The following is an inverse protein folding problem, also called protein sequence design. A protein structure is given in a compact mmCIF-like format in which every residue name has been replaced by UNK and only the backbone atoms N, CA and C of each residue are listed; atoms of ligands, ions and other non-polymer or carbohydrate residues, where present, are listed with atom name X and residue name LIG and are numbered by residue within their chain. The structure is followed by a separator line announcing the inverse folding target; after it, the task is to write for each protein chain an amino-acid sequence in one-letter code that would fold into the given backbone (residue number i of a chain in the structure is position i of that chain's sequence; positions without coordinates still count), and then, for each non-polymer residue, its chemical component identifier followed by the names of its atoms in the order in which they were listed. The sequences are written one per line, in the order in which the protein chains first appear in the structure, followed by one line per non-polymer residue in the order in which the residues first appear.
data_IF_265540844344
#
_entry.id   IF_265540844344
#
_cell.length_a   1.000
_cell.length_b   1.000
_cell.length_c   1.000
_cell.angle_alpha   90.00
_cell.angle_beta   90.00
_cell.angle_gamma   90.00
#
_symmetry.space_group_name_H-M   'P 1'
#
loop_
_entity.id
_entity.type
_entity.pdbx_description
1 polymer ?
#
# COMPACT_ATOMS: atom_id res chain seq x y z
N UNK A 1 38.22 18.49 -28.26
CA UNK A 1 37.36 17.79 -28.59
C UNK A 1 36.44 17.62 -27.10
N UNK A 2 35.85 18.88 -27.03
CA UNK A 2 34.05 18.70 -26.94
C UNK A 2 33.36 18.46 -25.50
N UNK A 3 33.55 18.07 -24.32
CA UNK A 3 32.65 19.31 -23.89
C UNK A 3 31.94 19.26 -22.72
N UNK A 4 31.20 19.44 -22.00
CA UNK A 4 30.10 19.36 -20.75
C UNK A 4 29.24 18.85 -21.18
N UNK A 5 28.12 18.35 -20.02
CA UNK A 5 27.05 18.50 -19.19
C UNK A 5 26.94 17.85 -18.41
N UNK A 6 26.65 17.99 -17.04
CA UNK A 6 25.67 18.75 -16.41
C UNK A 6 24.44 18.37 -16.33
N UNK A 7 23.32 17.79 -15.38
CA UNK A 7 22.26 17.93 -14.84
C UNK A 7 21.28 17.45 -15.71
N UNK A 8 20.56 16.22 -15.51
CA UNK A 8 19.21 16.02 -15.15
C UNK A 8 18.89 15.11 -14.13
N UNK A 9 18.95 15.59 -12.94
CA UNK A 9 17.55 15.73 -12.05
C UNK A 9 16.26 15.73 -12.33
N UNK A 10 16.26 14.43 -12.89
CA UNK A 10 14.73 13.87 -13.11
C UNK A 10 14.18 13.33 -11.60
N UNK A 11 13.49 14.91 -11.05
CA UNK A 11 12.78 14.63 -10.13
C UNK A 11 11.59 13.73 -10.21
N UNK A 12 11.19 12.65 -10.26
CA UNK A 12 10.26 11.86 -9.92
C UNK A 12 9.08 12.55 -9.14
N UNK A 13 7.98 13.28 -10.15
CA UNK A 13 6.77 13.50 -9.13
C UNK A 13 6.56 11.93 -8.58
N UNK A 14 7.20 11.57 -7.26
CA UNK A 14 7.17 11.07 -6.24
C UNK A 14 5.94 10.99 -5.83
N UNK A 15 4.92 10.99 -6.25
CA UNK A 15 3.35 10.60 -5.59
C UNK A 15 4.14 9.29 -4.66
N UNK A 16 4.84 9.15 -3.71
CA UNK A 16 4.96 8.05 -2.84
C UNK A 16 3.54 8.45 -2.01
N UNK A 17 2.42 6.97 -2.65
CA UNK A 17 1.45 7.41 -1.84
C UNK A 17 1.87 5.82 -0.97
N UNK A 18 1.68 6.54 0.20
CA UNK A 18 2.15 6.07 1.93
C UNK A 18 1.01 5.56 2.84
N UNK A 19 1.13 4.41 3.52
CA UNK A 19 0.51 3.49 3.76
C UNK A 19 0.19 4.87 5.11
N UNK A 20 -1.06 4.99 5.42
CA UNK A 20 -1.54 5.49 6.61
C UNK A 20 -1.47 4.42 7.93
N UNK A 21 -1.66 4.76 9.59
CA UNK A 21 -2.16 4.41 10.41
C UNK A 21 -3.67 4.48 10.68
N UNK A 22 -4.69 3.45 10.71
CA UNK A 22 -5.99 3.28 10.92
C UNK A 22 -6.27 3.82 12.80
N UNK A 23 -6.55 4.58 13.25
CA UNK A 23 -6.91 4.15 15.08
C UNK A 23 -8.87 4.25 14.78
N UNK A 24 -9.61 4.15 15.75
CA UNK A 24 -10.36 4.28 16.91
C UNK A 24 -10.69 5.28 17.23
N UNK A 25 -11.51 5.97 17.69
CA UNK A 25 -11.84 7.19 18.49
C UNK A 25 -11.15 7.29 20.09
N UNK A 26 -11.20 5.73 20.47
CA UNK A 26 -10.56 5.49 21.32
C UNK A 26 -8.63 5.15 21.52
N UNK A 27 -8.16 6.03 20.10
CA UNK A 27 -6.98 5.81 20.05
C UNK A 27 -5.88 4.13 19.55
N UNK A 28 -7.01 3.08 19.58
CA UNK A 28 -7.18 2.12 19.72
C UNK A 28 -6.24 1.51 17.77
N UNK A 29 -5.77 1.06 18.06
CA UNK A 29 -4.99 0.52 16.15
C UNK A 29 -6.26 0.00 15.52
N UNK A 30 -6.84 0.23 14.70
CA UNK A 30 -7.83 -0.58 13.87
C UNK A 30 -6.60 -1.90 13.41
N UNK A 31 -7.55 -2.78 13.08
CA UNK A 31 -6.75 -4.61 12.64
C UNK A 31 -8.19 -4.81 11.44
N UNK A 32 -8.15 -4.47 10.21
CA UNK A 32 -8.70 -5.03 9.65
C UNK A 32 -7.53 -6.15 8.48
N UNK A 33 -8.36 -6.92 7.76
CA UNK A 33 -7.89 -7.74 6.76
C UNK A 33 -6.98 -6.74 5.73
N UNK A 34 -5.87 -6.86 4.94
CA UNK A 34 -5.31 -6.82 4.36
C UNK A 34 -6.02 -7.36 2.83
N UNK A 35 -6.47 -6.28 2.19
CA UNK A 35 -7.38 -6.58 0.55
C UNK A 35 -7.08 -7.39 -0.32
N UNK A 36 -5.10 -7.04 -0.52
CA UNK A 36 -4.86 -7.87 -1.37
C UNK A 36 -4.08 -9.72 -0.81
N UNK A 37 -3.57 -9.31 0.30
CA UNK A 37 -3.91 -10.85 0.74
C UNK A 37 -5.05 -11.58 1.03
N UNK A 38 -6.08 -10.82 1.11
CA UNK A 38 -7.34 -11.34 1.35
C UNK A 38 -7.90 -12.17 -0.17
N UNK A 39 -8.03 -11.23 -1.12
CA UNK A 39 -7.84 -11.76 -2.80
C UNK A 39 -7.22 -12.63 -3.09
N UNK A 40 -6.10 -12.73 -2.78
CA UNK A 40 -5.32 -14.33 -3.24
C UNK A 40 -5.65 -15.32 -2.41
N UNK A 41 -6.02 -15.53 -1.52
CA UNK A 41 -6.37 -16.69 -0.44
C UNK A 41 -7.53 -16.76 -0.96
N UNK A 42 -8.89 -16.21 -1.27
CA UNK A 42 -9.64 -16.17 -1.49
C UNK A 42 -9.92 -17.19 -3.06
N UNK A 43 -8.83 -17.01 -4.15
CA UNK A 43 -8.91 -17.24 -5.05
C UNK A 43 -8.26 -18.37 -4.94
N UNK A 44 -6.75 -18.48 -4.11
CA UNK A 44 -6.60 -19.74 -3.80
C UNK A 44 -7.10 -21.07 -3.14
N UNK A 45 -7.81 -20.73 -2.17
CA UNK A 45 -8.22 -22.05 -1.12
C UNK A 45 -9.92 -21.65 -1.25
N UNK A 46 -10.51 -20.37 -1.83
CA UNK A 46 -12.18 -20.19 -1.68
C UNK A 46 -11.75 -19.52 -0.54
N UNK A 47 -13.45 -19.06 0.08
CA UNK A 47 -13.66 -17.90 1.14
C UNK A 47 -13.10 -18.61 2.53
N UNK A 48 -11.81 -18.07 2.74
CA UNK A 48 -10.84 -19.02 3.85
C UNK A 48 -11.24 -17.54 4.95
N UNK A 49 -11.14 -17.72 6.04
CA UNK A 49 -10.99 -16.73 7.69
C UNK A 49 -9.66 -16.38 7.51
N UNK A 50 -8.44 -17.02 6.55
CA UNK A 50 -7.07 -16.24 6.61
C UNK A 50 -6.92 -15.22 5.93
N UNK A 51 -6.19 -14.53 6.38
CA UNK A 51 -5.07 -13.23 5.95
C UNK A 51 -4.41 -12.77 6.95
N UNK A 52 -3.45 -12.23 6.55
CA UNK A 52 -2.71 -11.16 7.13
C UNK A 52 -3.68 -9.88 8.06
N UNK A 53 -4.08 -10.01 9.21
CA UNK A 53 -4.81 -8.05 9.94
C UNK A 53 -3.39 -7.13 9.44
N UNK A 54 -4.09 -6.16 9.16
CA UNK A 54 -3.07 -4.84 9.28
C UNK A 54 -3.76 -3.97 9.76
N UNK A 55 -3.35 -2.66 10.12
CA UNK A 55 -3.41 -1.16 10.78
C UNK A 55 -3.39 -0.46 9.79
N UNK A 56 -3.06 -1.18 8.72
CA UNK A 56 -2.56 0.07 7.51
C UNK A 56 -3.07 0.39 6.14
N UNK A 57 -3.54 1.41 6.01
CA UNK A 57 -4.59 1.82 4.77
C UNK A 57 -4.08 2.27 3.51
N UNK A 58 -4.17 2.88 2.09
CA UNK A 58 -4.01 3.64 1.79
C UNK A 58 -5.28 4.81 2.02
N UNK A 59 -4.04 5.91 1.92
CA UNK A 59 -5.36 7.42 1.90
C UNK A 59 -6.30 7.89 0.61
N UNK A 60 -4.76 7.69 -0.46
CA UNK A 60 -4.90 8.37 -1.38
C UNK A 60 -5.77 7.33 -2.39
N UNK A 61 -6.24 6.08 -2.75
CA UNK A 61 -6.90 5.24 -3.14
C UNK A 61 -8.29 5.40 -3.14
N UNK A 62 -8.90 5.37 -3.80
CA UNK A 62 -10.76 5.76 -4.12
C UNK A 62 -11.95 4.66 -2.99
N UNK A 63 -11.01 3.90 -1.89
CA UNK A 63 -11.99 3.24 -1.29
C UNK A 63 -11.06 2.91 -0.12
N UNK A 64 -9.75 3.21 -0.03
CA UNK A 64 -9.24 3.55 1.43
C UNK A 64 -8.64 2.34 1.73
N UNK A 65 -8.56 0.92 0.98
CA UNK A 65 -8.18 -0.17 1.30
C UNK A 65 -6.80 -0.56 2.65
N UNK A 66 -6.97 -1.72 3.01
CA UNK A 66 -6.28 -1.82 3.72
C UNK A 66 -5.02 -2.97 3.47
N UNK A 67 -3.75 -2.53 3.40
CA UNK A 67 -2.85 -3.31 2.94
C UNK A 67 -1.80 -3.61 3.87
N UNK A 68 -1.05 -4.42 3.69
CA UNK A 68 0.18 -4.60 3.93
C UNK A 68 1.20 -3.80 3.10
N UNK A 69 2.51 -3.67 3.54
CA UNK A 69 3.83 -3.07 3.12
C UNK A 69 3.80 -4.04 1.50
N UNK A 70 3.99 -5.48 1.56
CA UNK A 70 3.90 -6.05 -0.02
C UNK A 70 3.02 -5.80 -0.79
N UNK A 71 1.44 -5.93 -0.78
CA UNK A 71 0.82 -5.63 -1.09
C UNK A 71 0.39 -4.37 -1.68
N UNK A 72 0.95 -3.33 -0.96
CA UNK A 72 0.93 -1.91 -2.00
C UNK A 72 2.09 -1.53 -2.12
N UNK A 73 3.05 -2.67 -2.38
CA UNK A 73 4.15 -2.05 -3.43
C UNK A 73 3.91 -3.02 -5.01
N UNK A 74 2.81 -4.06 -4.46
CA UNK A 74 2.39 -4.66 -5.66
C UNK A 74 0.94 -3.78 -6.65
N UNK A 75 0.10 -2.82 -5.75
CA UNK A 75 -0.56 -2.36 -6.38
C UNK A 75 -0.37 -0.84 -6.78
N UNK A 76 0.88 -0.13 -6.63
CA UNK A 76 1.60 0.98 -7.48
C UNK A 76 2.72 0.62 -8.27
N UNK A 77 2.69 -0.50 -9.37
CA UNK A 77 3.34 -0.93 -10.30
C UNK A 77 2.55 0.06 -11.79
#
# INVERSE_FOLDING_TARGET
MLSLSSDKTKNPKISTRTLKIMYTAEKKKIRRMCTGCYTQIKEAEGRVAAGKKVSTYCSDCEQQPFFCIECFGQHNK
#
